data_IF_082567934321
#
_entry.id   IF_082567934321
#
_cell.length_a   1.000
_cell.length_b   1.000
_cell.length_c   1.000
_cell.angle_alpha   90.00
_cell.angle_beta   90.00
_cell.angle_gamma   90.00
#
_symmetry.space_group_name_H-M   'P 1'
#
loop_
_entity.id
_entity.type
_entity.pdbx_description
1 polymer ?
#
# COMPACT_ATOMS: atom_id res chain seq x y z
N UNK A 1 37.89 -4.19 41.29
CA UNK A 1 38.87 -4.93 40.85
C UNK A 1 38.52 -5.16 39.56
N UNK A 2 39.81 -4.58 38.31
CA UNK A 2 40.80 -5.26 37.85
C UNK A 2 40.20 -6.50 36.55
N UNK A 3 40.33 -6.52 35.43
CA UNK A 3 41.40 -6.07 34.79
C UNK A 3 40.88 -5.97 33.19
N UNK A 4 41.03 -5.24 32.11
CA UNK A 4 41.69 -4.86 30.70
C UNK A 4 41.86 -6.18 30.06
N UNK A 5 41.52 -6.49 29.01
CA UNK A 5 42.64 -6.61 27.52
C UNK A 5 42.46 -6.16 26.61
N UNK A 6 43.18 -5.46 25.90
CA UNK A 6 43.03 -4.89 25.07
C UNK A 6 43.55 -5.63 23.62
N UNK A 7 43.20 -6.16 22.46
CA UNK A 7 44.51 -6.52 21.10
C UNK A 7 44.22 -6.03 19.95
N UNK A 8 45.18 -5.35 19.80
CA UNK A 8 45.13 -4.58 18.62
C UNK A 8 46.26 -5.28 17.92
N UNK A 9 45.69 -5.83 16.42
CA UNK A 9 47.19 -6.26 15.56
C UNK A 9 46.41 -5.68 13.96
N UNK A 10 47.47 -4.80 14.11
CA UNK A 10 47.43 -3.89 12.34
C UNK A 10 48.81 -4.94 12.10
N UNK A 11 48.82 -5.42 10.51
CA UNK A 11 49.94 -5.21 9.42
C UNK A 11 49.19 -5.58 8.25
N UNK A 12 49.26 -4.47 7.31
CA UNK A 12 50.29 -4.01 6.44
C UNK A 12 50.61 -4.87 4.79
N UNK A 13 50.61 -4.20 3.83
CA UNK A 13 50.80 -3.91 2.58
C UNK A 13 51.03 -5.17 1.77
N UNK A 14 50.85 -5.27 0.96
CA UNK A 14 52.48 -5.13 -0.64
C UNK A 14 51.35 -4.98 -2.05
N UNK A 15 52.15 -4.11 -2.58
CA UNK A 15 51.70 -3.29 -4.03
C UNK A 15 52.54 -4.10 -4.58
N UNK A 16 52.25 -4.65 -5.91
CA UNK A 16 52.74 -4.85 -7.29
C UNK A 16 52.52 -4.53 -8.29
N UNK A 17 53.40 -3.27 -8.89
CA UNK A 17 53.18 -2.54 -10.22
C UNK A 17 54.12 -3.74 -11.37
N UNK A 18 53.31 -3.98 -12.28
CA UNK A 18 54.24 -4.13 -13.75
C UNK A 18 53.40 -3.77 -14.97
N UNK A 19 54.45 -2.84 -15.24
CA UNK A 19 53.72 -2.04 -16.92
C UNK A 19 55.12 -2.88 -17.51
N UNK A 20 54.23 -2.91 -19.13
CA UNK A 20 55.07 -2.25 -20.18
C UNK A 20 53.69 -2.59 -21.33
N UNK A 21 53.22 -2.13 -21.97
CA UNK A 21 54.07 -0.64 -22.80
C UNK A 21 54.19 -1.35 -24.56
N UNK A 22 53.73 -0.86 -25.69
CA UNK A 22 53.85 -0.65 -27.06
C UNK A 22 52.71 0.12 -27.87
N UNK A 23 52.68 1.17 -28.10
CA UNK A 23 52.64 1.61 -29.63
C UNK A 23 51.31 1.41 -30.05
N UNK A 24 50.75 2.60 -30.79
CA UNK A 24 50.09 3.12 -31.45
C UNK A 24 51.06 3.10 -32.78
N UNK A 25 49.64 2.92 -33.95
CA UNK A 25 49.51 4.42 -34.68
C UNK A 25 48.54 4.56 -35.82
N UNK A 26 48.29 5.99 -36.00
CA UNK A 26 46.16 6.94 -36.10
C UNK A 26 46.62 6.49 -37.52
N UNK A 27 45.50 6.83 -38.36
CA UNK A 27 44.71 7.44 -39.04
C UNK A 27 43.75 6.94 -39.22
N UNK A 28 42.71 8.35 -39.45
CA UNK A 28 41.94 8.99 -40.78
C UNK A 28 40.55 8.03 -40.94
N UNK A 29 39.22 8.55 -40.48
CA UNK A 29 38.46 9.22 -41.85
C UNK A 29 36.86 9.02 -41.62
N UNK A 30 36.20 10.03 -41.04
CA UNK A 30 34.96 9.65 -41.89
C UNK A 30 33.45 9.96 -41.14
N UNK A 31 32.75 10.58 -40.75
CA UNK A 31 31.27 10.85 -41.30
C UNK A 31 30.28 10.42 -40.60
N UNK A 32 29.81 10.95 -39.72
CA UNK A 32 28.23 10.97 -39.90
C UNK A 32 27.57 9.88 -40.43
N UNK A 33 26.32 9.50 -38.75
CA UNK A 33 25.27 9.22 -39.77
C UNK A 33 24.73 9.28 -37.92
N UNK A 34 23.83 10.28 -37.63
CA UNK A 34 22.62 10.43 -36.52
C UNK A 34 21.82 9.28 -37.14
N UNK A 35 21.98 8.67 -36.33
CA UNK A 35 20.74 7.20 -36.73
C UNK A 35 20.06 7.31 -35.08
N UNK A 36 18.93 7.78 -35.29
CA UNK A 36 18.21 7.74 -34.06
C UNK A 36 18.11 6.91 -33.84
N UNK A 37 18.52 6.12 -32.49
CA UNK A 37 18.27 4.90 -31.90
C UNK A 37 16.94 4.97 -31.57
N UNK A 38 15.64 4.67 -32.17
CA UNK A 38 14.58 4.53 -31.52
C UNK A 38 14.68 3.18 -30.37
N UNK A 39 14.82 3.47 -29.63
CA UNK A 39 14.58 2.38 -27.86
C UNK A 39 13.31 1.76 -28.75
N UNK A 40 13.43 0.55 -29.29
CA UNK A 40 12.85 -0.60 -29.57
C UNK A 40 12.43 -1.17 -27.93
N UNK A 41 10.83 -0.67 -27.28
CA UNK A 41 10.85 -1.77 -25.67
C UNK A 41 11.01 -3.14 -26.29
N UNK A 42 11.94 -3.77 -25.35
CA UNK A 42 12.44 -5.50 -26.05
C UNK A 42 11.39 -5.71 -24.41
N UNK A 43 10.25 -6.29 -24.80
CA UNK A 43 9.53 -6.73 -24.11
C UNK A 43 10.13 -8.34 -23.34
N UNK A 44 11.34 -7.46 -22.33
CA UNK A 44 11.06 -8.60 -21.69
C UNK A 44 10.12 -8.68 -20.58
N UNK A 45 10.51 -10.03 -20.09
CA UNK A 45 9.65 -10.28 -19.23
C UNK A 45 9.82 -9.47 -17.76
N UNK A 46 8.80 -8.87 -16.87
CA UNK A 46 9.16 -7.78 -15.61
C UNK A 46 9.70 -8.83 -15.11
N UNK A 47 10.68 -7.79 -13.80
CA UNK A 47 11.57 -9.01 -12.70
C UNK A 47 10.45 -9.26 -11.97
N UNK A 48 10.55 -10.44 -11.35
CA UNK A 48 9.85 -11.45 -9.82
C UNK A 48 8.47 -11.99 -10.83
N UNK A 49 8.35 -11.41 -12.18
CA UNK A 49 7.03 -12.91 -12.68
C UNK A 49 7.90 -13.44 -13.62
N UNK A 50 9.17 -13.38 -14.02
CA UNK A 50 10.24 -14.51 -15.10
C UNK A 50 9.19 -15.61 -14.79
N UNK A 51 8.79 -16.28 -13.31
CA UNK A 51 8.53 -17.87 -13.33
C UNK A 51 6.86 -17.91 -14.43
N UNK A 52 6.32 -16.73 -14.88
CA UNK A 52 5.19 -16.58 -14.54
C UNK A 52 3.96 -16.45 -13.44
N UNK A 53 4.60 -16.03 -12.56
CA UNK A 53 3.54 -15.89 -11.52
C UNK A 53 3.52 -14.68 -10.53
N UNK A 54 2.56 -13.97 -10.34
CA UNK A 54 3.15 -12.46 -9.52
C UNK A 54 2.38 -13.01 -8.32
N UNK A 55 3.49 -12.55 -7.44
CA UNK A 55 3.22 -12.95 -5.97
C UNK A 55 2.93 -11.80 -4.72
N UNK A 56 2.01 -11.57 -4.54
CA UNK A 56 0.85 -10.40 -4.21
C UNK A 56 1.17 -10.51 -2.43
N UNK A 57 1.51 -9.61 -1.67
CA UNK A 57 1.68 -9.44 -0.50
C UNK A 57 0.10 -8.65 -0.01
N UNK A 58 -0.32 -8.77 1.35
CA UNK A 58 -1.91 -8.42 1.93
C UNK A 58 -2.29 -8.58 3.32
N UNK A 59 -2.59 -8.10 3.66
CA UNK A 59 -2.91 -8.56 5.81
C UNK A 59 -3.98 -9.17 5.51
N UNK A 60 -4.69 -9.45 4.37
CA UNK A 60 -6.04 -10.35 4.55
C UNK A 60 -6.92 -10.27 5.60
N UNK A 61 -7.26 -8.96 6.49
CA UNK A 61 -8.18 -9.07 7.69
C UNK A 61 -8.39 -7.33 7.51
N UNK A 62 -8.15 -6.73 6.12
CA UNK A 62 -8.72 -5.18 5.68
C UNK A 62 -10.00 -5.14 4.85
N UNK A 63 -11.18 -6.15 5.42
CA UNK A 63 -12.51 -5.44 4.43
C UNK A 63 -12.90 -4.44 4.41
N UNK A 64 -13.12 -3.95 3.12
CA UNK A 64 -13.54 -4.53 1.56
C UNK A 64 -12.68 -4.73 1.13
N UNK A 65 -11.43 -4.23 1.47
CA UNK A 65 -10.13 -4.31 0.48
C UNK A 65 -9.22 -5.83 0.01
N UNK A 66 -9.23 -6.05 1.82
CA UNK A 66 -8.82 -7.67 1.23
C UNK A 66 -9.01 -8.42 2.71
N UNK A 67 -9.86 -9.82 3.03
CA UNK A 67 -10.13 -10.68 4.26
C UNK A 67 -9.60 -11.92 3.60
N UNK A 68 -9.78 -12.59 4.68
CA UNK A 68 -9.95 -14.37 4.17
C UNK A 68 -10.94 -14.92 4.66
N UNK A 69 -11.58 -15.63 4.02
CA UNK A 69 -12.53 -16.92 4.34
C UNK A 69 -12.36 -17.96 4.06
N UNK A 70 -12.83 -19.21 4.75
CA UNK A 70 -12.96 -20.45 4.74
C UNK A 70 -12.90 -21.13 3.29
N UNK A 71 -13.50 -20.48 2.43
CA UNK A 71 -13.85 -21.34 0.97
C UNK A 71 -13.78 -20.48 -0.23
N UNK A 72 -13.56 -21.25 -0.96
CA UNK A 72 -13.23 -20.75 -2.59
C UNK A 72 -14.52 -19.57 -3.11
N UNK A 73 -15.51 -19.56 -2.06
CA UNK A 73 -16.69 -19.22 -2.80
C UNK A 73 -16.16 -17.61 -3.34
N UNK A 74 -17.22 -17.28 -3.98
CA UNK A 74 -17.04 -15.13 -4.71
C UNK A 74 -15.83 -15.32 -5.80
N UNK A 75 -15.44 -16.64 -6.04
CA UNK A 75 -13.98 -16.68 -6.83
C UNK A 75 -12.67 -15.80 -5.71
N UNK A 76 -12.93 -16.30 -4.42
CA UNK A 76 -11.37 -16.31 -3.69
C UNK A 76 -10.55 -17.41 -3.95
N UNK A 77 -9.19 -16.71 -3.70
CA UNK A 77 -7.85 -17.39 -3.78
C UNK A 77 -7.26 -17.81 -2.94
N UNK A 78 -6.83 -19.09 -2.96
CA UNK A 78 -5.86 -19.39 -1.96
C UNK A 78 -4.81 -18.68 -1.29
N UNK A 79 -4.57 -18.68 -0.40
CA UNK A 79 -3.62 -18.24 1.03
C UNK A 79 -2.59 -18.87 0.92
N UNK A 80 -1.12 -18.71 0.55
CA UNK A 80 -0.01 -19.84 0.42
C UNK A 80 0.16 -20.01 2.43
N UNK A 81 0.56 -21.51 1.90
CA UNK A 81 0.91 -22.28 3.62
C UNK A 81 0.06 -21.86 4.43
N UNK A 82 -1.46 -21.86 4.27
CA UNK A 82 -2.56 -21.87 4.67
C UNK A 82 -3.96 -22.50 4.06
N UNK A 83 -5.02 -22.90 4.87
CA UNK A 83 -6.07 -23.53 4.71
C UNK A 83 -7.04 -22.13 4.39
N UNK A 84 -7.06 -21.01 4.27
CA UNK A 84 -7.99 -19.88 3.81
C UNK A 84 -7.76 -19.57 2.85
N UNK A 85 -8.80 -18.46 2.41
CA UNK A 85 -8.68 -18.11 0.47
C UNK A 85 -9.16 -16.21 1.03
N UNK A 86 -7.97 -15.27 0.27
CA UNK A 86 -8.04 -14.34 0.05
C UNK A 86 -9.13 -13.53 -0.67
N UNK A 87 -10.04 -13.01 -0.31
CA UNK A 87 -10.98 -11.93 -1.36
C UNK A 87 -11.25 -11.02 -1.02
N UNK A 88 -11.90 -9.90 -1.77
CA UNK A 88 -11.83 -8.39 -1.56
C UNK A 88 -11.41 -7.56 -2.91
N UNK A 89 -11.51 -6.16 -2.85
CA UNK A 89 -11.04 -5.27 -3.76
C UNK A 89 -9.69 -5.93 -4.05
N UNK A 90 -8.70 -5.61 -3.53
CA UNK A 90 -7.30 -5.72 -4.23
C UNK A 90 -7.03 -6.89 -4.67
N UNK A 91 -7.76 -8.41 -4.28
CA UNK A 91 -7.53 -9.39 -4.87
C UNK A 91 -8.54 -9.30 -6.23
N UNK A 92 -9.57 -8.83 -6.46
CA UNK A 92 -10.23 -8.36 -7.78
C UNK A 92 -9.37 -7.73 -8.38
N UNK A 93 -8.57 -6.78 -8.55
CA UNK A 93 -7.68 -5.91 -8.47
C UNK A 93 -6.55 -7.12 -9.24
N UNK A 94 -6.16 -7.70 -8.44
CA UNK A 94 -4.81 -8.63 -8.12
C UNK A 94 -5.02 -9.97 -9.81
N UNK A 95 -6.20 -10.02 -9.79
CA UNK A 95 -6.84 -10.87 -10.70
C UNK A 95 -6.66 -10.11 -12.07
N UNK A 96 -7.25 -8.87 -12.03
CA UNK A 96 -6.94 -7.86 -13.54
C UNK A 96 -5.88 -7.74 -13.91
N UNK A 97 -4.85 -8.08 -13.30
CA UNK A 97 -3.62 -7.68 -13.64
C UNK A 97 -2.88 -8.96 -14.22
N UNK A 98 -3.10 -10.08 -13.44
CA UNK A 98 -3.16 -11.30 -13.73
C UNK A 98 -3.39 -11.75 -15.24
N UNK A 99 -4.77 -11.57 -15.49
CA UNK A 99 -5.41 -12.08 -16.48
C UNK A 99 -4.80 -10.97 -17.89
N UNK A 100 -4.86 -9.90 -17.59
CA UNK A 100 -4.65 -9.00 -18.51
C UNK A 100 -2.55 -9.23 -19.06
N UNK A 101 -1.94 -9.95 -18.16
CA UNK A 101 -0.42 -10.47 -18.25
C UNK A 101 0.10 -11.89 -18.41
N UNK A 102 -1.20 -12.53 -18.54
CA UNK A 102 -1.25 -14.02 -18.28
C UNK A 102 -0.34 -14.71 -17.70
N UNK A 103 -0.54 -14.14 -16.12
CA UNK A 103 -0.24 -14.56 -14.97
C UNK A 103 -0.51 -15.05 -14.34
N UNK A 104 -0.13 -16.11 -13.42
CA UNK A 104 -0.74 -16.66 -12.37
C UNK A 104 -0.83 -15.80 -10.81
N UNK A 105 -1.88 -15.86 -9.93
CA UNK A 105 -1.89 -15.11 -9.07
C UNK A 105 -1.23 -16.07 -7.70
N UNK A 106 -0.82 -15.72 -6.86
CA UNK A 106 -0.22 -15.72 -5.34
C UNK A 106 -0.55 -14.94 -4.37
N UNK A 107 -1.47 -15.45 -3.50
CA UNK A 107 -1.39 -14.74 -2.24
C UNK A 107 -0.83 -14.63 -1.08
N UNK A 108 -0.10 -13.97 -0.47
CA UNK A 108 0.92 -14.27 0.86
C UNK A 108 0.24 -13.19 1.80
N UNK A 109 -0.29 -13.37 3.44
CA UNK A 109 -0.78 -13.10 4.45
C UNK A 109 0.93 -12.64 5.17
N UNK A 110 0.38 -11.17 5.21
CA UNK A 110 1.39 -10.66 5.91
C UNK A 110 1.13 -9.22 6.82
N UNK A 111 1.31 -9.14 7.98
CA UNK A 111 1.16 -8.12 9.02
C UNK A 111 1.34 -6.33 8.31
N UNK A 112 0.68 -5.58 8.40
CA UNK A 112 0.93 -4.39 7.85
C UNK A 112 2.34 -3.63 7.55
N UNK A 113 2.83 -3.78 9.02
CA UNK A 113 4.44 -3.09 9.13
C UNK A 113 5.39 -4.57 8.05
N UNK A 114 4.83 -5.28 7.59
CA UNK A 114 6.18 -6.26 6.97
C UNK A 114 5.39 -6.19 5.60
N UNK A 115 5.10 -5.40 5.51
CA UNK A 115 4.54 -5.25 3.84
C UNK A 115 5.39 -4.94 2.91
N UNK A 116 5.55 -3.67 2.96
CA UNK A 116 6.62 -3.03 2.57
C UNK A 116 8.29 -3.48 2.49
N UNK A 117 8.40 -4.04 3.79
CA UNK A 117 9.86 -4.65 3.85
C UNK A 117 9.89 -5.79 3.04
N UNK A 118 8.62 -6.59 2.85
CA UNK A 118 8.78 -8.12 1.85
C UNK A 118 9.10 -7.98 0.54
N UNK A 119 8.58 -6.27 -0.36
CA UNK A 119 8.72 -6.27 -1.60
C UNK A 119 10.27 -5.39 -1.71
N UNK A 120 10.60 -5.27 -0.45
CA UNK A 120 11.75 -4.36 -0.48
C UNK A 120 12.91 -5.60 -0.76
N UNK A 121 12.42 -6.65 0.07
CA UNK A 121 13.38 -7.61 0.11
C UNK A 121 13.40 -8.70 -1.46
N UNK A 122 12.38 -8.37 -2.22
CA UNK A 122 11.95 -9.39 -3.02
C UNK A 122 11.16 -10.65 -2.57
N UNK A 123 10.82 -10.71 -1.48
CA UNK A 123 10.20 -11.88 -0.61
C UNK A 123 8.45 -11.98 -1.25
N UNK A 124 8.75 -10.71 -2.34
CA UNK A 124 6.94 -11.02 -3.11
C UNK A 124 7.34 -9.76 -3.76
N UNK A 125 6.54 -10.16 -5.22
CA UNK A 125 6.14 -8.95 -6.29
C UNK A 125 5.87 -7.57 -6.06
N UNK A 126 4.43 -7.99 -5.45
CA UNK A 126 4.06 -6.80 -5.40
C UNK A 126 3.06 -6.68 -3.96
N UNK A 127 2.84 -5.57 -3.31
CA UNK A 127 1.70 -5.29 -2.25
C UNK A 127 0.52 -4.49 -2.86
N UNK A 128 -0.45 -4.94 -2.88
CA UNK A 128 -1.90 -5.23 -2.91
C UNK A 128 -2.83 -5.11 -1.65
N UNK A 129 -2.69 -3.76 -0.88
CA UNK A 129 -3.29 -3.70 0.66
C UNK A 129 -3.61 -2.66 0.84
N UNK A 130 -4.47 -1.81 -0.13
CA UNK A 130 -5.08 -0.33 0.33
C UNK A 130 -3.98 0.65 0.38
N UNK A 131 -3.13 0.68 -0.07
CA UNK A 131 -1.53 1.56 0.55
C UNK A 131 -1.86 2.78 -0.22
N UNK A 132 -1.89 3.96 0.63
CA UNK A 132 -1.30 5.50 0.16
C UNK A 132 -0.38 5.81 -0.36
N UNK A 133 -0.15 6.36 -2.09
CA UNK A 133 0.72 6.50 -2.05
C UNK A 133 1.51 7.71 -1.71
N UNK A 134 2.18 7.78 -0.51
CA UNK A 134 2.62 9.10 0.30
C UNK A 134 4.25 8.80 0.01
N UNK A 135 4.70 10.38 -0.56
CA UNK A 135 5.87 10.59 -0.34
C UNK A 135 6.96 10.24 0.16
N UNK A 136 6.70 9.41 1.70
CA UNK A 136 7.57 8.85 1.85
C UNK A 136 7.73 7.17 2.08
N UNK A 137 6.70 6.73 1.55
CA UNK A 137 6.81 5.50 1.09
C UNK A 137 7.06 5.60 -0.92
N UNK A 138 6.83 6.26 -0.91
CA UNK A 138 7.84 6.24 -2.64
C UNK A 138 9.18 6.93 -2.52
N UNK A 139 9.75 6.90 -0.95
CA UNK A 139 11.25 6.69 -0.85
C UNK A 139 11.81 5.58 -1.21
N UNK A 140 10.81 4.37 -0.40
CA UNK A 140 10.88 3.19 -0.51
C UNK A 140 10.97 2.21 -1.62
N UNK A 141 10.00 2.68 -2.02
CA UNK A 141 9.02 1.19 -3.13
C UNK A 141 8.76 2.29 -4.18
N UNK A 142 8.55 1.81 -5.74
CA UNK A 142 7.74 2.50 -6.52
C UNK A 142 6.63 1.85 -6.50
N UNK A 143 5.49 2.76 -6.95
CA UNK A 143 4.11 2.66 -7.20
C UNK A 143 3.74 2.34 -8.46
N UNK A 144 3.02 1.64 -9.03
CA UNK A 144 1.68 1.67 -9.95
C UNK A 144 0.47 2.06 -9.54
N UNK A 145 -0.54 2.95 -10.24
CA UNK A 145 -1.35 3.13 -9.94
C UNK A 145 -1.83 4.67 -9.98
N UNK A 146 -2.62 5.26 -9.52
CA UNK A 146 -3.68 4.85 -8.16
C UNK A 146 -4.58 3.86 -9.13
N UNK A 147 -4.63 2.91 -8.33
CA UNK A 147 -5.69 2.30 -8.23
C UNK A 147 -7.26 2.59 -7.60
N UNK A 148 -7.28 3.13 -7.03
CA UNK A 148 -8.41 3.87 -6.35
C UNK A 148 -7.93 5.33 -5.86
N UNK A 149 -9.14 6.18 -5.97
CA UNK A 149 -8.88 7.29 -5.57
C UNK A 149 -9.75 7.58 -4.16
N UNK A 150 -9.15 7.44 -2.63
CA UNK A 150 -9.79 7.34 -1.48
C UNK A 150 -10.20 8.77 -1.24
N UNK A 151 -11.20 9.18 -0.24
CA UNK A 151 -11.70 10.09 0.33
C UNK A 151 -11.34 9.99 1.70
N UNK A 152 -11.37 11.30 2.63
CA UNK A 152 -10.97 10.92 4.13
C UNK A 152 -12.53 11.11 4.65
N UNK A 153 -12.36 10.14 5.61
CA UNK A 153 -13.69 10.16 6.80
C UNK A 153 -13.24 10.33 8.01
N UNK A 154 -14.11 10.18 8.72
CA UNK A 154 -14.21 9.85 10.50
C UNK A 154 -15.32 8.81 10.70
N UNK A 155 -15.32 7.91 11.32
CA UNK A 155 -16.45 6.98 12.07
C UNK A 155 -16.93 7.82 13.17
N UNK A 156 -17.95 7.91 14.48
CA UNK A 156 -18.25 7.71 15.57
C UNK A 156 -19.33 6.78 15.91
N UNK A 157 -19.66 6.71 17.14
CA UNK A 157 -20.93 5.69 17.14
C UNK A 157 -22.46 6.99 16.90
N UNK A 158 -22.71 6.41 16.55
CA UNK A 158 -25.03 7.07 16.36
C UNK A 158 -24.84 8.43 18.11
N UNK A 159 -24.63 7.42 18.71
CA UNK A 159 -24.84 7.85 20.57
C UNK A 159 -24.20 9.23 20.98
N UNK A 160 -22.47 9.19 20.21
CA UNK A 160 -21.44 10.29 20.23
C UNK A 160 -22.14 11.41 20.60
N UNK A 161 -21.00 12.32 21.12
CA UNK A 161 -21.33 13.96 21.40
C UNK A 161 -21.02 14.15 20.16
N UNK A 162 -20.26 13.36 19.42
CA UNK A 162 -19.49 13.60 18.11
C UNK A 162 -20.35 13.62 16.96
N UNK A 163 -21.79 12.64 16.95
CA UNK A 163 -22.48 12.34 15.92
C UNK A 163 -22.67 12.90 15.15
N UNK A 164 -22.90 14.64 15.48
CA UNK A 164 -23.32 15.53 14.80
C UNK A 164 -22.39 16.60 14.24
N UNK A 165 -21.37 16.81 14.20
CA UNK A 165 -19.62 17.17 14.03
C UNK A 165 -20.16 17.75 12.41
N UNK A 166 -19.73 18.47 11.99
CA UNK A 166 -19.88 19.03 10.67
C UNK A 166 -18.56 19.51 10.25
N UNK A 167 -17.45 19.53 10.87
CA UNK A 167 -15.66 19.76 10.43
C UNK A 167 -14.86 19.09 11.42
N UNK A 168 -13.80 18.93 11.26
CA UNK A 168 -13.02 18.49 12.21
C UNK A 168 -13.06 19.51 13.09
N UNK A 169 -13.05 20.62 13.01
CA UNK A 169 -13.08 21.55 14.45
C UNK A 169 -13.83 21.33 15.46
N UNK A 170 -15.49 20.23 15.09
CA UNK A 170 -16.08 20.26 16.02
C UNK A 170 -16.11 18.91 16.48
N UNK A 171 -14.52 18.19 16.52
CA UNK A 171 -13.36 16.76 17.04
C UNK A 171 -12.83 17.39 17.85
N UNK A 172 -13.02 18.54 18.32
CA UNK A 172 -12.13 18.79 19.55
C UNK A 172 -12.06 18.66 20.94
N UNK A 173 -11.00 17.80 21.69
CA UNK A 173 -11.18 17.57 23.16
C UNK A 173 -12.29 15.62 22.73
N UNK A 174 -12.31 15.10 21.75
CA UNK A 174 -12.47 13.85 21.85
C UNK A 174 -11.56 12.68 21.71
N UNK A 175 -11.54 11.68 22.21
CA UNK A 175 -10.03 10.68 22.01
C UNK A 175 -10.69 9.98 20.71
N UNK A 176 -9.43 10.15 20.07
CA UNK A 176 -9.44 8.91 18.58
C UNK A 176 -8.30 8.43 18.65
N UNK A 177 -8.02 7.70 17.77
CA UNK A 177 -7.03 6.52 16.62
C UNK A 177 -7.29 6.38 15.61
N UNK A 178 -6.15 5.55 15.15
CA UNK A 178 -6.34 5.47 13.57
C UNK A 178 -5.21 4.13 13.36
N UNK A 179 -5.06 3.30 12.43
CA UNK A 179 -4.25 2.38 11.92
C UNK A 179 -2.47 3.09 11.81
N UNK A 180 -1.56 2.24 12.61
CA UNK A 180 -0.54 2.84 12.73
C UNK A 180 0.21 3.06 11.47
N UNK A 181 1.27 3.58 10.92
CA UNK A 181 1.97 3.91 9.87
C UNK A 181 0.89 4.81 7.83
N UNK A 182 0.09 5.07 8.89
CA UNK A 182 -1.03 5.51 7.94
C UNK A 182 -1.20 6.94 7.93
N UNK A 183 -1.43 7.30 6.78
CA UNK A 183 -1.88 9.14 6.75
C UNK A 183 -2.77 9.38 7.80
N UNK A 184 -3.91 8.62 7.49
CA UNK A 184 -5.14 8.65 8.84
C UNK A 184 -4.73 9.33 10.39
N UNK A 185 -3.97 8.18 10.87
CA UNK A 185 -3.03 9.02 12.18
C UNK A 185 -2.10 9.67 12.14
N UNK A 186 -0.74 9.68 11.12
CA UNK A 186 0.18 10.41 11.25
C UNK A 186 0.11 12.00 10.58
N UNK A 187 -0.97 12.23 9.69
CA UNK A 187 -0.91 13.54 9.08
C UNK A 187 -2.37 13.61 9.40
N UNK A 188 -3.40 13.37 9.52
CA UNK A 188 -4.86 13.81 9.66
C UNK A 188 -5.43 13.73 11.10
N UNK A 189 -5.08 13.21 12.01
CA UNK A 189 -5.51 13.37 13.16
C UNK A 189 -4.91 14.38 14.18
N UNK A 190 -3.93 14.50 13.82
CA UNK A 190 -2.78 15.70 14.38
C UNK A 190 -3.43 17.06 13.76
N UNK A 191 -4.37 17.10 12.66
CA UNK A 191 -5.22 18.53 12.48
C UNK A 191 -6.32 18.91 13.33
N UNK A 192 -6.61 17.84 14.34
CA UNK A 192 -7.80 18.17 15.21
C UNK A 192 -7.19 18.81 16.02
N UNK A 193 -7.62 20.05 16.02
CA UNK A 193 -7.06 20.69 17.23
C UNK A 193 -7.54 20.26 19.03
N UNK A 194 -6.66 19.61 19.87
CA UNK A 194 -7.32 19.16 21.12
C UNK A 194 -7.76 18.22 21.28
N UNK A 195 -7.63 17.05 20.16
CA UNK A 195 -7.90 15.92 20.50
C UNK A 195 -7.22 14.72 20.99
N UNK A 196 -7.59 13.95 21.74
CA UNK A 196 -7.22 12.61 22.62
C UNK A 196 -6.28 11.92 22.02
N UNK A 197 -5.09 11.40 21.26
CA UNK A 197 -4.87 10.87 20.37
C UNK A 197 -4.36 9.73 21.33
N UNK A 198 -5.05 8.97 21.30
CA UNK A 198 -4.69 6.93 21.55
C UNK A 198 -3.71 6.77 21.01
N UNK A 199 -3.27 5.75 21.30
CA UNK A 199 -2.24 4.90 20.90
C UNK A 199 -2.83 4.27 19.44
N UNK A 200 -1.85 4.26 18.21
CA UNK A 200 -2.42 3.89 17.19
C UNK A 200 -2.37 2.11 16.81
N UNK A 201 -3.68 1.86 16.16
CA UNK A 201 -4.01 0.31 16.10
C UNK A 201 -2.86 -0.12 15.23
N UNK A 202 -2.81 -1.25 15.40
CA UNK A 202 -2.15 -2.37 14.53
C UNK A 202 -3.09 -2.22 13.54
N UNK A 203 -4.20 -2.62 13.35
CA UNK A 203 -4.79 -2.98 12.35
C UNK A 203 -6.02 -2.17 12.12
N UNK A 204 -6.81 -2.43 10.97
CA UNK A 204 -8.21 -1.86 10.75
C UNK A 204 -9.27 -2.09 11.61
N UNK A 205 -9.18 -3.54 11.59
CA UNK A 205 -10.06 -4.56 12.69
C UNK A 205 -9.44 -3.72 14.03
N UNK A 206 -8.50 -3.65 14.49
CA UNK A 206 -8.72 -3.04 15.92
C UNK A 206 -8.89 -1.75 16.04
N UNK A 207 -8.43 -1.05 15.02
CA UNK A 207 -9.19 0.61 15.07
C UNK A 207 -10.78 0.42 15.24
N UNK A 208 -11.21 -0.53 14.29
CA UNK A 208 -12.96 -0.22 14.31
C UNK A 208 -13.49 -0.63 16.15
N UNK A 209 -12.59 -2.22 16.28
CA UNK A 209 -12.76 -2.71 17.55
C UNK A 209 -12.66 -1.45 18.72
N UNK A 210 -11.75 -0.61 18.61
CA UNK A 210 -11.42 0.44 19.71
C UNK A 210 -12.81 1.65 19.72
N UNK A 211 -13.06 1.90 18.63
CA UNK A 211 -14.67 2.37 18.35
C UNK A 211 -15.63 2.03 19.10
N UNK A 212 -16.23 0.57 18.52
CA UNK A 212 -17.18 -0.35 19.03
C UNK A 212 -16.62 -0.23 20.46
N UNK A 213 -16.20 -0.35 21.07
CA UNK A 213 -15.77 -1.11 22.64
C UNK A 213 -15.88 0.01 23.89
N UNK A 214 -15.77 1.71 22.29
CA UNK A 214 -16.22 3.12 23.20
C UNK A 214 -14.54 3.58 24.03
N UNK A 215 -13.50 3.09 23.51
CA UNK A 215 -12.27 3.24 24.01
C UNK A 215 -11.84 4.47 23.09
N UNK A 216 -12.09 4.56 22.11
CA UNK A 216 -12.08 6.23 21.99
C UNK A 216 -13.39 6.87 21.11
N UNK A 217 -13.39 8.09 20.76
CA UNK A 217 -14.98 8.78 20.84
C UNK A 217 -15.41 8.16 19.11
N UNK A 218 -14.35 8.68 18.24
CA UNK A 218 -14.08 8.48 16.87
C UNK A 218 -12.61 8.11 16.49
N UNK A 219 -12.85 7.61 15.21
CA UNK A 219 -11.73 7.38 14.38
C UNK A 219 -11.45 8.06 12.65
N UNK A 220 -10.26 7.93 12.51
CA UNK A 220 -10.18 8.38 10.90
C UNK A 220 -9.84 7.37 9.80
N UNK A 221 -10.38 7.26 8.66
CA UNK A 221 -9.86 6.19 8.03
C UNK A 221 -10.44 7.01 6.18
N UNK A 222 -10.72 5.94 5.59
CA UNK A 222 -11.12 6.37 4.30
C UNK A 222 -12.82 5.58 4.15
N UNK A 223 -13.55 6.30 2.52
CA UNK A 223 -14.69 5.81 2.59
C UNK A 223 -14.72 4.30 2.50
N UNK A 224 -14.68 3.48 1.93
CA UNK A 224 -14.64 2.53 1.64
C UNK A 224 -14.43 1.19 3.02
N UNK A 225 -13.32 1.60 3.64
CA UNK A 225 -13.31 0.95 4.90
C UNK A 225 -14.85 1.43 5.87
N UNK A 226 -15.08 2.40 5.90
CA UNK A 226 -16.26 2.93 6.87
C UNK A 226 -17.65 2.39 6.13
N UNK A 227 -17.82 2.57 5.01
CA UNK A 227 -19.08 2.08 4.57
C UNK A 227 -19.11 0.22 4.90
N UNK A 228 -17.54 -0.59 4.54
CA UNK A 228 -17.47 -2.43 4.67
C UNK A 228 -17.72 -1.82 6.32
N UNK A 229 -17.52 -1.31 7.28
CA UNK A 229 -17.37 -1.18 8.84
C UNK A 229 -18.90 -0.66 8.94
N UNK A 230 -19.71 0.19 8.27
CA UNK A 230 -21.15 0.50 8.95
C UNK A 230 -21.97 -0.61 8.50
N UNK A 231 -21.89 -1.62 7.52
CA UNK A 231 -22.13 -2.72 7.31
C UNK A 231 -22.01 -4.22 8.85
N UNK A 232 -20.91 -3.95 9.19
CA UNK A 232 -20.21 -4.85 10.26
C UNK A 232 -21.10 -4.29 11.70
N UNK A 233 -21.14 -2.75 11.64
CA UNK A 233 -21.50 -2.00 12.96
C UNK A 233 -22.80 -0.90 12.30
N UNK A 234 -23.92 -1.45 12.81
CA UNK A 234 -24.89 -0.56 12.34
C UNK A 234 -25.37 0.86 13.30
N UNK A 235 -24.28 0.59 14.74
CA UNK A 235 -24.18 2.03 15.56
C UNK A 235 -23.04 2.96 15.12
N UNK A 236 -22.22 2.76 14.09
CA UNK A 236 -21.72 3.97 13.15
C UNK A 236 -22.26 4.64 12.47
N UNK A 237 -21.28 5.71 12.41
CA UNK A 237 -22.16 7.16 11.86
C UNK A 237 -20.70 7.48 11.40
N UNK A 238 -21.29 7.68 9.88
CA UNK A 238 -20.09 8.40 8.84
C UNK A 238 -20.03 9.94 8.95
N UNK A 239 -18.85 10.62 9.33
CA UNK A 239 -18.49 11.93 9.67
C UNK A 239 -17.92 12.04 7.96
N UNK A 240 -18.41 13.39 7.00
CA UNK A 240 -17.86 13.09 6.05
C UNK A 240 -17.58 14.80 5.93
N UNK A 241 -16.73 15.40 5.83
CA UNK A 241 -16.28 17.08 5.95
C UNK A 241 -15.97 17.67 4.47
N UNK A 242 -16.08 16.48 3.46
CA UNK A 242 -15.67 16.73 2.53
C UNK A 242 -17.10 18.47 1.65
N UNK A 243 -16.29 19.30 1.29
CA UNK A 243 -16.62 20.51 1.17
C UNK A 243 -17.65 21.51 2.14
N UNK A 244 -17.23 21.28 3.20
CA UNK A 244 -17.44 21.95 4.52
C UNK A 244 -16.81 23.30 4.73
N UNK A 245 -15.36 23.19 4.18
CA UNK A 245 -14.61 23.96 4.55
C UNK A 245 -13.79 23.65 5.74
N UNK A 246 -14.11 23.06 6.45
CA UNK A 246 -13.30 22.64 7.63
C UNK A 246 -13.46 21.00 7.79
N UNK A 247 -12.15 20.94 6.82
CA UNK A 247 -11.84 19.33 6.91
C UNK A 247 -10.49 19.26 6.65
N UNK A 248 -10.14 18.22 6.65
CA UNK A 248 -7.80 17.58 6.77
C UNK A 248 -7.63 17.93 5.46
N UNK A 249 -6.58 18.58 5.68
CA UNK A 249 -5.73 19.06 4.56
C UNK A 249 -4.41 18.03 4.27
N UNK A 250 -4.68 17.72 3.31
CA UNK A 250 -4.16 16.64 2.62
C UNK A 250 -3.59 16.97 1.04
N UNK A 251 -2.19 16.48 0.28
CA UNK A 251 -2.68 16.28 -0.88
C UNK A 251 -3.24 14.86 -1.69
N UNK A 252 -3.88 15.31 -2.82
CA UNK A 252 -4.32 14.28 -3.52
C UNK A 252 -3.39 12.72 -3.67
N UNK A 253 -2.30 12.74 -4.03
CA UNK A 253 -1.41 11.88 -4.13
C UNK A 253 -1.12 11.00 -2.64
N UNK A 254 -1.42 11.98 -1.50
CA UNK A 254 -1.26 11.34 -0.05
C UNK A 254 -2.44 10.24 0.13
N UNK A 255 -3.91 10.40 -0.50
CA UNK A 255 -4.74 9.46 -0.23
C UNK A 255 -5.29 8.60 -1.77
N UNK A 256 -4.56 8.88 -2.68
CA UNK A 256 -4.52 7.83 -3.92
C UNK A 256 -4.01 6.18 -3.38
N UNK A 257 -4.34 5.29 -3.55
CA UNK A 257 -4.11 4.22 -3.28
C UNK A 257 -3.71 3.23 -4.52
N UNK A 258 -2.31 2.96 -4.47
CA UNK A 258 -1.21 2.14 -5.16
C UNK A 258 -0.82 0.99 -4.97
N UNK A 259 -0.30 0.35 -5.66
CA UNK A 259 0.22 -0.82 -5.84
C UNK A 259 2.12 -0.96 -5.59
N UNK A 260 2.50 -0.94 -4.52
CA UNK A 260 3.75 -1.18 -3.97
C UNK A 260 4.44 -2.43 -5.34
N UNK A 261 5.56 -2.17 -5.58
CA UNK A 261 6.41 -2.66 -6.12
C UNK A 261 8.07 -2.54 -5.88
N UNK A 262 9.09 -3.47 -6.07
CA UNK A 262 10.41 -2.82 -5.43
C UNK A 262 11.02 -1.87 -6.40
N UNK A 263 11.69 -1.24 -5.49
CA UNK A 263 12.07 0.14 -6.32
C UNK A 263 13.17 0.17 -7.25
N UNK A 264 12.62 0.81 -7.93
CA UNK A 264 13.54 0.56 -9.67
C UNK A 264 12.57 -0.74 -10.63
N UNK A 265 11.91 -1.23 -10.21
CA UNK A 265 11.32 -2.49 -11.18
C UNK A 265 10.42 -1.69 -11.88
N UNK A 266 10.83 -0.81 -13.09
CA UNK A 266 9.93 0.02 -13.64
C UNK A 266 9.58 -0.74 -15.13
N UNK A 267 10.08 -2.38 -15.08
CA UNK A 267 9.14 -3.13 -16.20
C UNK A 267 7.72 -3.20 -15.69
N UNK A 268 7.78 -4.22 -14.22
CA UNK A 268 6.71 -4.50 -13.71
C UNK A 268 5.49 -3.28 -13.28
N UNK A 269 6.04 -2.35 -12.67
CA UNK A 269 5.20 -0.96 -12.78
C UNK A 269 4.43 -0.55 -14.05
N UNK A 270 4.93 -0.98 -15.14
CA UNK A 270 4.61 -0.30 -16.17
C UNK A 270 3.97 -1.39 -17.10
N UNK A 271 3.97 -2.75 -16.78
CA UNK A 271 3.12 -3.88 -17.13
C UNK A 271 1.95 -3.58 -16.44
N UNK A 272 1.93 -2.96 -14.88
CA UNK A 272 0.34 -2.86 -14.39
C UNK A 272 0.03 -1.46 -14.70
N UNK A 273 0.59 -0.70 -15.24
CA UNK A 273 0.11 0.49 -15.35
C UNK A 273 -0.32 0.68 -16.63
N UNK A 274 -0.29 -0.42 -17.51
CA UNK A 274 -0.48 -0.45 -19.05
C UNK A 274 -2.33 -1.11 -18.48
N UNK A 275 -2.39 -1.84 -17.93
CA UNK A 275 -3.80 -2.13 -17.39
C UNK A 275 -4.93 -1.28 -16.45
N UNK A 276 -4.14 -0.75 -15.51
CA UNK A 276 -4.80 0.47 -14.62
C UNK A 276 -4.93 1.56 -15.59
N UNK A 277 -4.34 2.37 -16.30
CA UNK A 277 -4.56 3.15 -17.19
C UNK A 277 -5.91 3.05 -18.19
N UNK A 278 -5.84 1.68 -18.49
CA UNK A 278 -7.48 1.09 -18.88
C UNK A 278 -8.63 1.28 -18.45
N UNK A 279 -8.64 1.94 -17.30
CA UNK A 279 -9.66 1.48 -16.41
C UNK A 279 -10.04 3.46 -15.67
N UNK A 280 -11.06 3.31 -15.48
CA UNK A 280 -11.62 4.71 -15.36
C UNK A 280 -12.13 4.91 -13.88
N UNK A 281 -12.17 5.65 -13.01
CA UNK A 281 -12.79 5.97 -11.66
C UNK A 281 -14.13 5.33 -11.15
N UNK A 282 -15.08 5.22 -12.53
CA UNK A 282 -15.88 4.40 -12.56
C UNK A 282 -15.99 2.92 -12.11
N UNK A 283 -14.95 2.41 -13.39
CA UNK A 283 -14.34 0.95 -12.77
C UNK A 283 -14.12 0.67 -11.56
N UNK A 284 -12.98 1.75 -11.21
CA UNK A 284 -13.10 1.06 -9.51
C UNK A 284 -13.64 1.23 -8.62
N UNK A 285 -14.81 2.01 -9.01
CA UNK A 285 -15.93 2.17 -7.91
C UNK A 285 -16.90 1.31 -8.00
N UNK A 286 -16.92 0.81 -8.69
CA UNK A 286 -17.85 -0.37 -9.41
C UNK A 286 -17.07 -2.25 -8.98
N UNK A 287 -15.72 -2.11 -8.92
CA UNK A 287 -15.13 -3.35 -8.35
C UNK A 287 -15.55 -3.19 -6.91
N UNK A 288 -15.22 -1.88 -6.00
CA UNK A 288 -15.02 -1.76 -4.82
C UNK A 288 -16.63 -2.24 -4.28
N UNK A 289 -17.76 -1.68 -5.04
CA UNK A 289 -18.84 -1.83 -4.80
C UNK A 289 -19.31 -3.42 -4.60
N UNK A 290 -18.72 -4.44 -5.63
CA UNK A 290 -18.83 -5.45 -5.91
C UNK A 290 -18.20 -6.28 -4.33
N UNK A 291 -16.84 -5.55 -4.20
CA UNK A 291 -16.06 -6.09 -2.72
C UNK A 291 -16.98 -5.90 -1.41
N UNK A 292 -17.79 -4.66 -1.10
CA UNK A 292 -18.27 -4.28 -0.38
C UNK A 292 -19.63 -5.87 -0.45
N UNK A 293 -20.49 -5.68 -1.60
CA UNK A 293 -21.65 -6.57 -1.95
C UNK A 293 -21.23 -8.12 -1.35
N UNK A 294 -19.89 -8.56 -1.24
CA UNK A 294 -19.66 -9.99 -0.73
C UNK A 294 -18.92 -10.14 0.61
N UNK A 295 -18.23 -8.85 1.16
CA UNK A 295 -17.45 -9.19 2.80
C UNK A 295 -18.44 -9.63 3.68
N UNK A 296 -17.33 -10.37 4.41
CA UNK A 296 -18.48 -11.25 5.75
C UNK A 296 -18.96 -9.87 6.53
N UNK A 297 -20.21 -10.49 6.70
CA UNK A 297 -20.48 -9.60 8.22
C UNK A 297 -19.81 -10.21 9.13
N UNK A 298 -19.91 -9.23 10.14
CA UNK A 298 -19.27 -9.25 11.07
C UNK A 298 -17.83 -10.31 11.35
N UNK A 299 -17.36 -10.37 10.55
CA UNK A 299 -15.98 -11.16 11.02
C UNK A 299 -14.49 -10.34 11.98
#
# INVERSE_FOLDING_TARGET
MKKFFALVLALAMTASLAACGGSAPAASGSSAAAGSSASSAGGGVPSGVEDGVLTVAMECGYAPYNWSQPDDSNDAVPIRDTNEYANGYDVMMAKKLCEANDWKLEIVRLEWESLVPAVQSGAVDAVIAGQSMTAERAEQVDFAGPYLYASIICLTKADSAFANAKGISDLTGGSCTSQQGTIWYETCLPQIEGADMRTAAESAPAMLMALETGAVDFVCTDMPTAQGAMVAYPDFKLLDFSGSGDDFTVSDEDVNIGISVMKGNTALKDAMNSVLSGMTADDFNDLMAQAVAVQPIGA
#
